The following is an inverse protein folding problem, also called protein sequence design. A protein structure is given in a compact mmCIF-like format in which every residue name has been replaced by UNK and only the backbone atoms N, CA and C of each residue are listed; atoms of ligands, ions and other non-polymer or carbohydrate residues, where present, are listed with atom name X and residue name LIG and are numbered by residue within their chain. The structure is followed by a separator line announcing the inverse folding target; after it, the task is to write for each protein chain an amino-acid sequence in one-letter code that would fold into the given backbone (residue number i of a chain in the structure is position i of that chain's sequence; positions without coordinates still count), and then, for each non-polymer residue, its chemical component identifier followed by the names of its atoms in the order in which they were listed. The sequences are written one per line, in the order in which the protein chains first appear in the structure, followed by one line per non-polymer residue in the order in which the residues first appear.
data_IF_590117538062
#
_entry.id   IF_590117538062
#
_cell.length_a   1.000
_cell.length_b   1.000
_cell.length_c   1.000
_cell.angle_alpha   90.00
_cell.angle_beta   90.00
_cell.angle_gamma   90.00
#
_symmetry.space_group_name_H-M   'P 1'
#
loop_
_entity.id
_entity.type
_entity.pdbx_description
1 polymer ?
#
# COMPACT_ATOMS: atom_id res chain seq x y z
N UNK A 1 31.61 6.37 -11.17
CA UNK A 1 31.38 6.00 -9.83
C UNK A 1 31.13 4.35 -10.44
N UNK A 2 31.46 3.41 -9.72
CA UNK A 2 30.98 1.91 -10.25
C UNK A 2 30.38 1.11 -9.39
N UNK A 3 29.13 0.89 -9.96
CA UNK A 3 28.03 0.25 -9.51
C UNK A 3 27.85 -1.38 -10.22
N UNK A 4 27.45 -2.35 -9.68
CA UNK A 4 27.44 -3.66 -9.98
C UNK A 4 25.61 -4.38 -10.20
N UNK A 5 25.17 -4.37 -11.65
CA UNK A 5 24.02 -5.07 -11.37
C UNK A 5 24.17 -6.82 -11.79
N UNK A 6 22.97 -7.15 -10.75
CA UNK A 6 23.13 -8.50 -11.25
C UNK A 6 21.93 -9.24 -11.86
N UNK A 7 21.81 -9.80 -12.73
CA UNK A 7 21.09 -10.67 -13.56
C UNK A 7 19.49 -10.79 -12.80
N UNK A 8 19.60 -10.69 -11.64
CA UNK A 8 18.24 -10.89 -11.48
C UNK A 8 17.64 -9.22 -10.79
N UNK A 9 18.67 -8.51 -11.00
CA UNK A 9 18.12 -6.98 -11.29
C UNK A 9 18.80 -5.96 -9.55
N UNK A 10 19.21 -6.77 -9.30
CA UNK A 10 20.09 -5.95 -7.84
C UNK A 10 21.47 -4.88 -8.17
N UNK A 11 20.80 -4.21 -7.51
CA UNK A 11 22.18 -2.65 -7.55
C UNK A 11 22.95 -3.09 -6.32
N UNK A 12 24.73 -3.44 -6.35
CA UNK A 12 25.23 -2.85 -5.75
C UNK A 12 26.16 -1.94 -5.87
N UNK A 13 26.59 -1.57 -4.53
CA UNK A 13 28.65 -0.44 -4.97
C UNK A 13 29.99 -0.93 -4.41
N UNK A 14 29.81 -2.53 -4.43
CA UNK A 14 31.23 -3.53 -4.18
C UNK A 14 31.21 -4.36 -5.12
N UNK A 15 32.07 -5.26 -5.64
CA UNK A 15 32.14 -6.38 -6.49
C UNK A 15 31.93 -7.28 -5.37
N UNK A 16 32.22 -7.45 -4.35
CA UNK A 16 32.55 -8.54 -3.44
C UNK A 16 30.85 -8.76 -3.26
N UNK A 17 29.94 -7.45 -3.00
CA UNK A 17 28.61 -8.00 -2.90
C UNK A 17 28.29 -8.46 -4.29
N UNK A 18 28.30 -8.37 -4.81
CA UNK A 18 27.75 -8.55 -6.44
C UNK A 18 27.92 -10.32 -6.40
N UNK A 19 28.87 -10.62 -5.81
CA UNK A 19 29.44 -11.62 -6.09
C UNK A 19 28.91 -12.85 -5.17
N UNK A 20 28.97 -12.30 -4.03
CA UNK A 20 27.87 -12.80 -2.91
C UNK A 20 26.48 -12.97 -3.17
N UNK A 21 25.99 -12.00 -4.17
CA UNK A 21 24.36 -12.10 -4.57
C UNK A 21 24.33 -13.38 -5.60
N UNK A 22 25.14 -13.19 -6.48
CA UNK A 22 25.10 -14.42 -7.84
C UNK A 22 25.56 -15.32 -7.16
N UNK A 23 26.67 -15.72 -6.25
CA UNK A 23 26.14 -17.25 -5.22
C UNK A 23 25.10 -17.47 -4.46
N UNK A 24 24.36 -16.51 -3.89
CA UNK A 24 22.86 -17.05 -3.35
C UNK A 24 22.11 -17.29 -4.54
N UNK A 25 21.58 -16.42 -5.29
CA UNK A 25 20.38 -16.55 -6.10
C UNK A 25 21.09 -17.48 -7.14
N UNK A 26 21.96 -17.54 -7.42
CA UNK A 26 22.79 -17.62 -9.09
C UNK A 26 22.41 -16.62 -9.95
N UNK A 27 23.29 -17.24 -11.32
CA UNK A 27 23.03 -15.81 -12.68
C UNK A 27 24.56 -15.11 -12.24
N UNK A 28 25.05 -13.82 -13.16
CA UNK A 28 25.90 -13.16 -13.37
C UNK A 28 25.77 -11.52 -12.95
N UNK A 29 26.61 -11.04 -12.68
CA UNK A 29 26.21 -9.57 -12.64
C UNK A 29 27.45 -8.99 -13.70
N UNK A 30 26.75 -7.84 -13.95
CA UNK A 30 27.59 -6.44 -14.88
C UNK A 30 28.36 -5.83 -13.99
N UNK A 31 29.24 -5.05 -14.43
CA UNK A 31 29.83 -3.26 -13.68
C UNK A 31 29.72 -2.28 -14.52
N UNK A 32 28.85 -1.42 -14.78
CA UNK A 32 28.45 -0.34 -14.93
C UNK A 32 29.06 0.67 -14.13
N UNK A 33 29.50 1.74 -15.47
CA UNK A 33 30.39 2.74 -14.83
C UNK A 33 28.82 4.11 -14.94
N UNK A 34 29.17 4.82 -13.71
CA UNK A 34 27.82 5.88 -13.54
C UNK A 34 28.83 7.30 -13.47
N UNK A 35 28.44 8.09 -13.77
CA UNK A 35 28.73 9.34 -13.96
C UNK A 35 28.35 9.94 -12.75
N UNK A 36 29.87 10.87 -11.93
CA UNK A 36 29.74 11.20 -10.90
C UNK A 36 29.33 12.61 -10.71
N UNK A 37 29.60 13.46 -12.13
CA UNK A 37 29.27 15.03 -12.32
C UNK A 37 27.47 14.96 -11.87
N UNK A 38 26.73 15.84 -11.44
CA UNK A 38 25.54 16.13 -11.26
C UNK A 38 24.69 15.96 -12.65
N UNK A 39 25.67 16.56 -14.19
CA UNK A 39 24.74 16.72 -15.04
C UNK A 39 24.85 15.73 -15.64
N UNK A 40 26.24 14.87 -15.54
CA UNK A 40 26.22 13.42 -16.16
C UNK A 40 25.28 12.29 -15.53
N UNK A 41 25.47 12.23 -14.57
CA UNK A 41 24.42 11.50 -13.50
C UNK A 41 22.87 11.69 -14.20
N UNK A 42 22.33 13.01 -14.37
CA UNK A 42 20.79 13.05 -14.72
C UNK A 42 20.43 12.72 -16.18
N UNK A 43 21.82 12.77 -17.02
CA UNK A 43 21.77 12.43 -18.55
C UNK A 43 21.69 10.57 -18.52
N UNK A 44 22.54 10.17 -17.81
CA UNK A 44 22.41 8.58 -17.83
C UNK A 44 21.53 8.32 -17.28
N UNK A 45 20.47 8.40 -15.54
CA UNK A 45 19.96 8.11 -15.82
C UNK A 45 18.25 7.97 -16.56
N UNK A 46 18.13 8.66 -16.94
CA UNK A 46 17.33 9.58 -17.65
C UNK A 46 17.55 8.55 -19.26
N UNK A 47 18.81 8.07 -19.40
CA UNK A 47 18.49 6.98 -20.36
C UNK A 47 18.35 5.32 -19.98
N UNK A 48 18.57 5.52 -18.69
CA UNK A 48 18.77 4.18 -18.16
C UNK A 48 16.97 3.55 -18.04
N UNK A 49 16.19 4.52 -17.71
CA UNK A 49 14.84 4.96 -17.26
C UNK A 49 14.17 4.05 -18.76
N UNK A 50 14.92 4.67 -20.05
CA UNK A 50 14.18 4.19 -21.46
C UNK A 50 14.55 2.89 -21.38
N UNK A 51 15.18 2.06 -20.95
CA UNK A 51 15.91 0.76 -21.03
C UNK A 51 15.31 -0.05 -20.31
N UNK A 52 15.16 0.24 -19.33
CA UNK A 52 14.37 -0.56 -18.11
C UNK A 52 12.58 -0.60 -18.70
N UNK A 53 12.38 -1.76 -18.97
CA UNK A 53 10.63 -1.29 -19.65
C UNK A 53 10.29 -1.17 -17.78
N UNK A 54 9.71 0.56 -18.10
CA UNK A 54 8.76 0.82 -17.00
C UNK A 54 7.31 -0.56 -16.92
N UNK A 55 7.80 -1.92 -15.55
CA UNK A 55 6.77 -2.49 -15.24
C UNK A 55 6.01 -1.52 -15.28
N UNK A 56 4.56 -1.46 -16.12
CA UNK A 56 3.50 -0.49 -15.78
C UNK A 56 3.14 -0.92 -14.44
N UNK A 57 3.06 0.19 -13.40
CA UNK A 57 2.34 0.05 -12.12
C UNK A 57 0.89 -0.38 -12.97
N UNK A 58 0.18 -1.19 -12.71
CA UNK A 58 -0.97 -2.16 -12.85
C UNK A 58 -1.94 -0.39 -12.85
N UNK A 59 -1.97 -0.32 -14.25
CA UNK A 59 -2.72 1.13 -14.24
C UNK A 59 -3.98 0.69 -14.32
N UNK A 60 -4.64 0.35 -12.99
CA UNK A 60 -5.84 -0.09 -12.91
C UNK A 60 -6.89 1.09 -13.22
N UNK A 61 -7.36 0.93 -14.36
CA UNK A 61 -8.09 2.51 -14.57
C UNK A 61 -8.86 2.57 -13.23
N UNK A 62 -8.80 3.97 -12.51
CA UNK A 62 -8.94 4.49 -11.71
C UNK A 62 -10.75 4.39 -11.80
N UNK A 63 -11.24 3.48 -11.50
CA UNK A 63 -12.72 3.00 -11.85
C UNK A 63 -13.60 3.77 -10.49
N UNK A 64 -14.28 3.64 -11.11
CA UNK A 64 -15.14 4.24 -9.77
C UNK A 64 -16.15 3.40 -8.55
N UNK A 65 -15.81 3.32 -7.70
CA UNK A 65 -16.12 2.20 -6.11
C UNK A 65 -16.94 1.31 -6.90
N UNK A 66 -16.66 0.35 -7.78
CA UNK A 66 -17.42 -0.84 -7.90
C UNK A 66 -18.12 -0.79 -6.54
N UNK A 67 -19.81 -1.90 -7.06
CA UNK A 67 -20.34 -2.49 -5.76
C UNK A 67 -20.15 -3.23 -5.02
N UNK A 68 -19.08 -3.75 -5.17
CA UNK A 68 -18.32 -4.84 -4.09
C UNK A 68 -17.07 -4.10 -3.69
N UNK A 69 -16.91 -2.41 -3.98
CA UNK A 69 -15.69 -1.93 -3.30
C UNK A 69 -16.58 -1.19 -1.94
N UNK A 70 -18.47 -0.67 -2.42
CA UNK A 70 -18.84 -0.27 -1.52
C UNK A 70 -18.84 -1.40 -0.52
N UNK A 71 -19.62 -2.40 -0.75
CA UNK A 71 -19.79 -3.32 0.01
C UNK A 71 -18.73 -4.20 1.25
N UNK A 72 -17.62 -3.86 0.45
CA UNK A 72 -16.42 -4.38 1.15
C UNK A 72 -16.42 -3.02 2.51
N UNK A 73 -16.17 -1.79 1.83
CA UNK A 73 -16.37 -0.64 2.70
C UNK A 73 -17.28 -0.59 4.35
N UNK A 74 -18.81 -1.01 3.22
CA UNK A 74 -19.40 -1.24 4.82
C UNK A 74 -19.26 -2.80 5.83
N UNK A 75 -19.08 -3.50 5.10
CA UNK A 75 -18.47 -4.53 5.73
C UNK A 75 -17.29 -4.40 6.77
N UNK A 76 -16.43 -3.65 6.24
CA UNK A 76 -14.93 -3.39 7.16
C UNK A 76 -15.41 -2.21 8.31
N UNK A 77 -16.76 -1.29 7.76
CA UNK A 77 -17.02 -0.30 9.15
C UNK A 77 -18.06 -0.69 9.95
N UNK A 78 -18.79 -1.69 9.42
CA UNK A 78 -19.33 -3.05 10.27
C UNK A 78 -18.29 -3.36 11.69
N UNK A 79 -16.90 -4.29 10.99
CA UNK A 79 -16.16 -4.89 11.68
C UNK A 79 -15.82 -3.95 13.48
N UNK A 80 -15.28 -2.98 12.53
CA UNK A 80 -14.81 -1.41 13.51
C UNK A 80 -15.71 -1.00 14.38
N UNK A 81 -16.84 -1.20 14.33
CA UNK A 81 -17.65 -0.74 14.84
C UNK A 81 -17.91 -1.75 16.33
N UNK A 82 -18.18 -2.96 15.56
CA UNK A 82 -18.07 -4.26 16.53
C UNK A 82 -17.23 -4.34 17.48
N UNK A 83 -15.71 -4.15 17.17
CA UNK A 83 -14.68 -4.07 18.16
C UNK A 83 -14.70 -2.74 18.99
N UNK A 84 -14.90 -1.88 18.65
CA UNK A 84 -14.98 -0.57 19.41
C UNK A 84 -15.96 -1.20 20.55
N UNK A 85 -17.23 -1.88 20.40
CA UNK A 85 -18.19 -1.61 21.27
C UNK A 85 -17.36 -3.08 22.27
N UNK A 86 -17.03 -3.92 21.41
CA UNK A 86 -15.96 -5.28 22.39
C UNK A 86 -15.34 -4.24 23.56
N UNK A 87 -14.30 -3.21 23.03
CA UNK A 87 -13.22 -2.52 23.50
C UNK A 87 -13.75 -1.78 24.67
N UNK A 88 -14.72 -1.03 24.23
CA UNK A 88 -15.35 -0.03 25.27
C UNK A 88 -15.75 -0.94 26.51
N UNK A 89 -15.01 0.38 27.64
CA UNK A 89 -15.48 -0.05 29.25
C UNK A 89 -16.99 -0.06 29.94
N UNK A 90 -17.24 -0.70 30.78
CA UNK A 90 -18.76 -0.82 30.98
C UNK A 90 -19.39 0.66 31.54
N UNK A 91 -18.86 1.75 31.94
CA UNK A 91 -19.93 2.78 32.00
C UNK A 91 -20.05 3.24 30.39
N UNK A 92 -19.26 3.61 30.02
CA UNK A 92 -19.15 4.04 28.28
C UNK A 92 -20.45 3.46 27.54
N UNK A 93 -20.37 2.11 27.50
CA UNK A 93 -21.07 1.21 26.95
C UNK A 93 -22.64 1.48 27.52
N UNK A 94 -22.84 1.45 28.82
CA UNK A 94 -24.15 1.99 29.45
C UNK A 94 -24.85 3.17 28.73
N UNK A 95 -23.71 4.25 28.85
CA UNK A 95 -24.68 5.57 28.41
C UNK A 95 -24.80 5.62 26.71
N UNK A 96 -24.16 4.73 26.01
CA UNK A 96 -24.44 4.66 24.49
C UNK A 96 -25.43 3.28 24.03
N UNK A 97 -25.69 2.31 24.87
CA UNK A 97 -26.77 1.45 25.18
C UNK A 97 -28.60 2.52 25.46
N UNK A 98 -28.42 3.25 26.56
CA UNK A 98 -29.57 4.59 26.93
C UNK A 98 -29.57 5.21 25.89
N UNK A 99 -28.72 5.68 25.17
CA UNK A 99 -28.86 6.71 23.66
C UNK A 99 -29.58 6.05 23.02
N UNK A 100 -29.23 4.64 22.12
CA UNK A 100 -29.56 3.57 21.46
C UNK A 100 -30.84 3.61 21.81
N UNK A 101 -31.21 3.03 23.08
CA UNK A 101 -32.73 2.87 23.70
C UNK A 101 -33.37 3.91 23.37
N UNK A 102 -33.40 4.67 23.37
CA UNK A 102 -34.03 6.46 23.28
C UNK A 102 -34.45 6.59 21.85
N UNK A 103 -33.45 6.54 20.90
CA UNK A 103 -33.64 6.80 19.58
C UNK A 103 -34.61 6.19 19.03
N UNK A 104 -34.43 4.62 19.34
CA UNK A 104 -35.59 3.52 19.06
C UNK A 104 -36.73 4.37 19.35
N UNK A 105 -37.28 4.69 20.20
CA UNK A 105 -38.01 5.19 21.09
C UNK A 105 -39.16 6.08 20.33
N UNK A 106 -37.72 7.05 19.93
CA UNK A 106 -38.35 8.16 19.08
C UNK A 106 -38.31 7.43 17.99
N UNK A 107 -37.95 6.95 16.50
CA UNK A 107 -38.21 6.72 15.41
C UNK A 107 -39.47 5.69 15.34
N UNK A 108 -39.90 5.19 16.71
CA UNK A 108 -41.28 4.02 16.80
C UNK A 108 -42.33 4.67 17.26
N UNK A 109 -42.11 6.06 17.10
CA UNK A 109 -42.88 7.06 17.79
C UNK A 109 -43.51 7.74 16.48
N UNK A 110 -42.20 8.01 15.69
CA UNK A 110 -42.02 8.74 14.79
C UNK A 110 -42.86 8.08 13.83
N UNK A 111 -43.04 6.67 13.29
CA UNK A 111 -43.33 6.12 12.58
C UNK A 111 -44.98 5.66 12.85
N UNK A 112 -45.51 6.04 14.08
CA UNK A 112 -47.25 6.08 13.95
C UNK A 112 -47.68 7.19 13.53
N UNK A 113 -46.72 8.10 13.53
CA UNK A 113 -47.68 9.38 13.07
C UNK A 113 -47.89 9.79 11.85
N UNK A 114 -46.85 8.56 10.59
CA UNK A 114 -47.23 8.98 9.25
C UNK A 114 -48.35 7.66 9.10
#
# INVERSE_FOLDING_TARGET
MRLYLTSTGEWTGNQSDAAGLVRANGGTWEQIDVPTDKPGLIAWLTQQWTRFPTIAAPSAPITAPTETDAQRAESLRRISIEEEIQNCDLPHLAVLAENVAWRFHELARASKDD
#
